data_IF_224116156695
#
_entry.id   IF_224116156695
#
_cell.length_a   1.000
_cell.length_b   1.000
_cell.length_c   1.000
_cell.angle_alpha   90.00
_cell.angle_beta   90.00
_cell.angle_gamma   90.00
#
_symmetry.space_group_name_H-M   'P 1'
#
loop_
_entity.id
_entity.type
_entity.pdbx_description
1 polymer ?
#
# COMPACT_ATOMS: atom_id res chain seq x y z
N UNK A 1 -0.71 18.98 -9.27
CA UNK A 1 -0.38 17.82 -8.10
C UNK A 1 -1.57 17.67 -7.00
N UNK A 2 -1.67 16.36 -6.65
CA UNK A 2 -2.72 15.83 -5.90
C UNK A 2 -1.80 15.95 -4.73
N UNK A 3 -2.05 16.60 -3.25
CA UNK A 3 -1.58 16.29 -1.62
C UNK A 3 -2.79 15.24 -1.15
N UNK A 4 -2.02 14.08 -0.65
CA UNK A 4 -3.19 13.05 0.10
C UNK A 4 -2.90 12.75 1.82
N UNK A 5 -4.10 13.02 2.08
CA UNK A 5 -4.64 13.27 3.51
C UNK A 5 -5.23 12.45 4.02
N UNK A 6 -5.28 12.25 5.33
CA UNK A 6 -6.60 11.28 6.59
C UNK A 6 -7.31 12.31 7.31
N UNK A 7 -7.96 12.61 6.67
CA UNK A 7 -9.02 13.04 7.95
C UNK A 7 -10.10 12.20 8.64
N UNK A 8 -9.82 12.41 10.10
CA UNK A 8 -10.42 11.80 11.49
C UNK A 8 -11.22 12.75 12.17
N UNK A 9 -12.51 12.02 11.75
CA UNK A 9 -13.56 13.19 12.67
C UNK A 9 -14.71 12.02 13.31
N UNK A 10 -15.93 12.91 13.34
CA UNK A 10 -17.28 11.94 13.68
C UNK A 10 -17.87 11.53 12.03
N UNK A 11 -18.70 11.02 12.32
CA UNK A 11 -19.87 10.96 11.16
C UNK A 11 -20.79 11.69 11.09
N UNK A 12 -21.06 12.70 11.81
CA UNK A 12 -21.73 13.87 11.50
C UNK A 12 -21.43 14.60 11.37
N UNK A 13 -22.26 14.88 10.36
CA UNK A 13 -21.78 16.25 8.67
C UNK A 13 -20.57 15.76 8.02
N UNK A 14 -20.18 14.50 8.14
CA UNK A 14 -19.49 14.25 6.90
C UNK A 14 -19.33 14.15 5.60
N UNK A 15 -20.79 13.99 4.92
CA UNK A 15 -20.92 14.75 3.95
C UNK A 15 -20.71 16.15 3.42
N UNK A 16 -20.65 16.65 4.60
CA UNK A 16 -20.30 18.34 4.10
C UNK A 16 -18.77 18.17 3.69
N UNK A 17 -17.97 17.36 4.17
CA UNK A 17 -16.84 17.24 4.01
C UNK A 17 -16.28 16.69 2.35
N UNK A 18 -17.02 15.51 2.08
CA UNK A 18 -17.46 14.82 0.79
C UNK A 18 -17.55 15.35 -0.07
N UNK A 19 -18.92 16.50 0.09
CA UNK A 19 -19.02 17.63 -1.09
C UNK A 19 -18.14 18.29 -1.01
N UNK A 20 -17.42 18.97 -0.02
CA UNK A 20 -16.44 20.31 -0.60
C UNK A 20 -14.86 19.76 -1.11
N UNK A 21 -14.64 18.13 -1.39
CA UNK A 21 -13.76 17.32 -1.85
C UNK A 21 -13.75 17.27 -3.21
N UNK A 22 -15.18 16.79 -3.69
CA UNK A 22 -15.92 16.87 -4.94
C UNK A 22 -16.14 18.30 -5.95
N UNK A 23 -16.31 19.45 -4.96
CA UNK A 23 -15.90 20.90 -5.35
C UNK A 23 -15.34 21.59 -5.40
N UNK A 24 -13.46 20.71 -5.10
CA UNK A 24 -12.57 20.67 -4.84
C UNK A 24 -11.87 20.03 -6.14
N UNK A 25 -12.12 19.04 -6.72
CA UNK A 25 -12.34 18.52 -7.89
C UNK A 25 -10.56 17.58 -7.11
N UNK A 26 -10.85 17.00 -5.77
CA UNK A 26 -10.36 16.00 -5.38
C UNK A 26 -11.31 15.04 -4.93
N UNK A 27 -10.49 13.82 -4.65
CA UNK A 27 -11.27 12.57 -4.20
C UNK A 27 -11.41 11.74 -3.32
N UNK A 28 -12.20 10.69 -2.64
CA UNK A 28 -11.71 9.93 -1.51
C UNK A 28 -11.55 8.60 -2.31
N UNK A 29 -10.43 8.96 -1.52
CA UNK A 29 -9.29 7.33 -1.70
C UNK A 29 -10.25 6.18 -1.05
N UNK A 30 -10.55 6.87 0.14
CA UNK A 30 -10.86 5.26 1.23
C UNK A 30 -11.51 6.22 2.62
N UNK A 31 -12.68 5.05 2.50
CA UNK A 31 -13.62 5.51 3.50
C UNK A 31 -13.44 4.45 4.70
N UNK A 32 -13.54 4.82 5.84
CA UNK A 32 -13.55 3.81 6.64
C UNK A 32 -14.73 4.33 8.00
N UNK A 33 -15.58 3.92 8.63
CA UNK A 33 -16.53 4.36 9.29
C UNK A 33 -16.32 2.93 11.15
N UNK A 34 -16.18 3.62 11.76
CA UNK A 34 -15.87 2.71 12.80
C UNK A 34 -16.66 3.10 14.56
N UNK A 35 -18.54 2.66 14.52
CA UNK A 35 -19.07 3.04 15.15
C UNK A 35 -19.59 4.69 15.14
N UNK A 36 -18.13 6.08 15.98
CA UNK A 36 -19.07 7.08 15.61
C UNK A 36 -17.80 7.60 15.16
N UNK A 37 -16.75 6.97 14.57
CA UNK A 37 -15.76 7.45 14.40
C UNK A 37 -15.48 7.68 12.98
N UNK A 38 -14.96 8.51 11.79
CA UNK A 38 -15.04 8.50 10.30
C UNK A 38 -13.52 8.65 10.22
N UNK A 39 -12.86 7.99 9.31
CA UNK A 39 -11.31 7.94 8.95
C UNK A 39 -11.52 8.15 7.23
N UNK A 40 -10.91 9.30 6.40
CA UNK A 40 -11.00 9.14 5.55
C UNK A 40 -10.13 9.34 4.96
N UNK A 41 -9.60 8.89 3.94
CA UNK A 41 -8.47 9.35 3.04
C UNK A 41 -8.62 10.21 1.37
N UNK A 42 -8.09 10.87 1.71
CA UNK A 42 -8.65 12.12 0.41
C UNK A 42 -7.15 12.07 -0.35
N UNK A 43 -7.38 12.37 -1.54
CA UNK A 43 -6.33 13.62 -2.51
C UNK A 43 -7.35 14.54 -3.17
N UNK A 44 -6.25 15.93 -2.74
CA UNK A 44 -7.03 17.37 -2.58
C UNK A 44 -5.71 18.48 -3.09
N UNK A 45 -6.23 19.04 -4.38
CA UNK A 45 -5.41 19.94 -4.86
C UNK A 45 -4.46 20.30 -3.88
N UNK A 46 -3.05 20.95 -4.15
CA UNK A 46 -2.12 20.84 -2.95
C UNK A 46 -2.61 22.84 -2.77
N UNK A 47 -2.99 23.48 -3.75
CA UNK A 47 -3.66 24.79 -3.73
C UNK A 47 -4.97 25.01 -2.36
N UNK A 48 -5.65 23.42 -2.37
CA UNK A 48 -6.92 23.83 -1.36
C UNK A 48 -6.93 22.78 -0.23
N UNK A 49 -5.44 22.50 -0.08
CA UNK A 49 -5.58 21.89 1.39
C UNK A 49 -5.84 22.67 2.83
N UNK A 50 -5.42 23.48 2.51
CA UNK A 50 -5.62 25.00 3.96
C UNK A 50 -7.56 24.83 4.02
N UNK A 51 -8.11 24.65 2.89
CA UNK A 51 -9.90 24.83 3.17
C UNK A 51 -9.97 23.23 3.43
N UNK A 52 -9.20 22.36 2.85
CA UNK A 52 -9.78 21.50 4.03
C UNK A 52 -9.50 21.19 5.27
N UNK A 53 -8.13 21.65 5.77
CA UNK A 53 -7.87 22.09 7.23
C UNK A 53 -9.08 23.15 7.91
N UNK A 54 -9.67 24.03 7.55
CA UNK A 54 -10.52 24.67 8.00
C UNK A 54 -11.68 24.22 8.36
N UNK A 55 -12.60 23.43 7.16
CA UNK A 55 -13.34 22.83 7.25
C UNK A 55 -13.57 21.60 8.24
N UNK A 56 -12.66 20.38 8.16
CA UNK A 56 -12.03 19.87 9.19
C UNK A 56 -11.98 20.09 10.69
N UNK A 57 -11.55 21.01 11.24
CA UNK A 57 -11.69 21.95 12.07
C UNK A 57 -13.59 22.63 12.49
N UNK A 58 -14.14 22.84 11.47
CA UNK A 58 -15.25 23.29 12.04
C UNK A 58 -15.73 22.17 12.20
N UNK A 59 -15.74 20.97 11.87
CA UNK A 59 -16.34 19.46 11.80
C UNK A 59 -15.84 18.81 13.28
N UNK A 60 -14.76 19.69 14.39
CA UNK A 60 -14.01 19.29 15.15
C UNK A 60 -13.12 17.90 14.92
N UNK A 61 -12.57 17.82 13.22
CA UNK A 61 -11.82 16.50 13.05
C UNK A 61 -10.55 16.98 13.01
N UNK A 62 -9.46 16.31 12.44
CA UNK A 62 -8.12 16.28 12.29
C UNK A 62 -7.71 15.66 11.06
N UNK A 63 -6.98 16.91 10.75
CA UNK A 63 -6.16 16.40 9.28
C UNK A 63 -4.90 16.48 9.09
N UNK A 64 -3.86 15.20 8.27
CA UNK A 64 -3.15 14.65 8.52
C UNK A 64 -2.50 14.39 7.33
N UNK A 65 -1.18 14.94 6.92
CA UNK A 65 -0.84 13.95 5.74
C UNK A 65 -0.25 12.89 5.73
N UNK A 66 -1.00 12.16 4.57
CA UNK A 66 -0.88 10.35 4.32
C UNK A 66 -0.24 10.16 2.98
N UNK A 67 1.31 10.43 3.38
CA UNK A 67 2.52 10.26 1.89
C UNK A 67 1.98 9.30 1.44
N UNK A 68 1.54 7.75 2.17
CA UNK A 68 1.63 6.52 1.15
C UNK A 68 0.21 6.04 1.11
N UNK A 69 -0.77 7.01 1.22
CA UNK A 69 -2.30 7.22 0.29
C UNK A 69 -2.38 6.64 -1.32
N UNK A 70 -3.00 5.50 -1.49
CA UNK A 70 -3.03 5.32 -3.04
C UNK A 70 -2.02 3.87 -3.09
N UNK A 71 -1.65 3.79 -2.54
CA UNK A 71 -0.17 2.46 -2.24
C UNK A 71 -0.23 1.30 -2.28
N UNK A 72 0.20 -0.05 -2.40
CA UNK A 72 -0.05 -0.99 -1.51
C UNK A 72 1.38 -1.94 -1.22
N UNK A 73 1.40 -2.58 0.01
CA UNK A 73 2.50 -2.58 0.05
C UNK A 73 2.85 -4.15 0.98
N UNK A 74 3.22 -5.13 0.39
CA UNK A 74 3.62 -6.31 0.77
C UNK A 74 4.50 -6.36 1.87
N UNK A 75 4.16 -6.91 3.54
CA UNK A 75 4.54 -6.73 4.73
C UNK A 75 4.91 -8.28 4.94
N UNK A 76 6.52 -8.53 4.66
CA UNK A 76 6.81 -9.82 4.59
C UNK A 76 7.60 -10.43 5.76
N UNK A 77 7.22 -11.13 6.47
CA UNK A 77 7.59 -12.21 7.46
C UNK A 77 8.02 -13.82 7.23
N UNK A 78 8.98 -13.92 7.59
CA UNK A 78 9.59 -15.17 7.13
C UNK A 78 8.90 -16.14 7.85
N UNK A 79 8.02 -15.89 8.90
CA UNK A 79 6.56 -16.60 9.22
C UNK A 79 5.59 -16.15 10.25
N UNK A 80 4.46 -16.74 9.87
CA UNK A 80 3.42 -16.17 10.34
C UNK A 80 2.60 -17.06 11.63
N UNK A 81 3.70 -18.38 12.20
CA UNK A 81 3.49 -19.36 12.74
C UNK A 81 2.95 -18.45 13.99
N UNK A 82 2.00 -19.51 14.88
CA UNK A 82 1.28 -18.99 15.98
C UNK A 82 2.73 -18.81 17.12
N UNK A 83 3.21 -19.78 17.16
CA UNK A 83 4.31 -19.92 18.21
C UNK A 83 5.26 -18.46 18.54
N UNK A 84 5.04 -17.95 17.09
CA UNK A 84 6.12 -16.64 17.45
C UNK A 84 5.21 -15.24 17.27
N UNK A 85 4.31 -15.73 17.78
CA UNK A 85 3.13 -14.53 17.99
C UNK A 85 3.84 -13.75 19.48
N UNK A 86 4.11 -12.70 19.76
CA UNK A 86 3.43 -11.35 18.90
C UNK A 86 4.28 -11.15 17.78
N UNK A 87 3.71 -11.02 16.53
CA UNK A 87 4.72 -10.51 15.04
C UNK A 87 4.92 -9.07 14.90
N UNK A 88 5.86 -8.49 15.14
CA UNK A 88 6.85 -7.57 14.48
C UNK A 88 5.82 -6.44 13.22
N UNK A 89 6.08 -7.52 12.26
CA UNK A 89 5.32 -7.34 11.11
C UNK A 89 4.18 -7.01 11.12
N UNK A 90 3.05 -7.15 12.20
CA UNK A 90 1.62 -6.72 12.55
C UNK A 90 2.07 -5.35 13.46
N UNK A 91 2.46 -4.81 13.79
CA UNK A 91 2.90 -3.92 14.49
C UNK A 91 3.48 -2.42 13.39
N UNK A 92 4.56 -2.83 12.44
CA UNK A 92 5.05 -2.42 11.34
C UNK A 92 3.53 -1.93 10.48
N UNK A 93 2.93 -3.37 10.16
CA UNK A 93 1.59 -3.26 9.59
C UNK A 93 0.70 -2.44 9.69
N UNK A 94 0.22 -2.08 10.89
CA UNK A 94 -0.32 -0.78 11.80
C UNK A 94 0.06 -0.06 11.76
N UNK A 95 1.09 0.61 11.90
CA UNK A 95 2.32 2.09 11.44
C UNK A 95 2.16 2.05 9.95
N UNK A 96 2.40 1.65 9.68
CA UNK A 96 2.19 2.04 8.01
C UNK A 96 0.75 2.22 7.27
N UNK A 97 -0.41 1.53 8.27
CA UNK A 97 -1.58 2.15 7.87
C UNK A 97 -1.95 3.43 8.36
N UNK A 98 -1.79 3.54 9.37
CA UNK A 98 -1.79 5.13 9.78
C UNK A 98 -0.93 6.02 8.97
N UNK A 99 -0.30 5.99 8.04
CA UNK A 99 -0.35 6.95 6.89
C UNK A 99 -0.23 7.13 5.70
N UNK A 100 -1.49 6.42 5.51
CA UNK A 100 -2.45 5.73 3.99
C UNK A 100 -1.90 4.87 3.52
N UNK A 101 -0.93 3.84 4.15
CA UNK A 101 -0.65 2.48 3.22
C UNK A 101 -1.74 1.59 3.25
N UNK A 102 -2.13 1.06 2.15
CA UNK A 102 -2.42 -0.36 1.88
C UNK A 102 -1.68 -1.36 2.07
N UNK A 103 -1.97 -1.97 3.15
CA UNK A 103 -0.57 -3.53 2.70
C UNK A 103 -1.33 -4.80 3.53
N UNK A 104 -0.65 -5.82 2.63
CA UNK A 104 -0.62 -7.37 2.96
C UNK A 104 0.12 -7.57 3.23
N UNK A 105 -0.23 -8.77 4.57
CA UNK A 105 0.59 -9.16 5.18
C UNK A 105 0.86 -10.64 4.65
N UNK A 106 2.13 -10.77 4.30
CA UNK A 106 2.67 -12.27 3.61
C UNK A 106 3.80 -12.85 4.76
N UNK A 107 3.11 -14.04 4.57
CA UNK A 107 3.73 -14.93 5.49
C UNK A 107 4.40 -15.76 4.74
N UNK A 108 5.80 -16.16 4.31
CA UNK A 108 6.35 -17.07 3.62
C UNK A 108 6.28 -18.57 4.52
N UNK A 109 5.92 -19.51 3.61
CA UNK A 109 5.51 -20.77 4.11
C UNK A 109 7.18 -21.37 4.49
N UNK A 110 8.04 -21.20 3.73
CA UNK A 110 9.27 -21.91 4.62
C UNK A 110 10.50 -20.65 4.42
N UNK A 111 10.07 -19.41 5.48
CA UNK A 111 11.01 -18.42 5.55
C UNK A 111 11.57 -18.76 7.18
N UNK A 112 11.43 -19.08 7.77
CA UNK A 112 12.41 -19.72 9.21
C UNK A 112 13.52 -20.43 9.05
N UNK A 113 14.43 -20.10 9.89
CA UNK A 113 15.69 -20.84 10.16
C UNK A 113 16.76 -20.23 9.28
N UNK A 114 17.81 -20.63 9.30
CA UNK A 114 18.93 -19.85 8.76
C UNK A 114 19.56 -20.44 7.23
N UNK A 115 18.98 -22.01 7.23
CA UNK A 115 19.72 -22.67 6.67
C UNK A 115 19.16 -23.82 5.70
N UNK A 116 17.81 -23.25 5.86
CA UNK A 116 16.55 -24.03 5.11
C UNK A 116 15.43 -22.98 4.57
N UNK A 117 15.76 -21.74 5.14
CA UNK A 117 14.78 -20.97 4.50
C UNK A 117 14.77 -20.81 2.98
N UNK A 118 13.59 -20.70 2.49
CA UNK A 118 13.22 -20.70 0.77
C UNK A 118 12.25 -19.93 1.01
N UNK A 119 12.16 -19.52 -0.36
CA UNK A 119 11.09 -18.32 -0.99
C UNK A 119 10.46 -19.42 -2.47
N UNK A 120 9.48 -19.48 -3.02
CA UNK A 120 8.92 -20.14 -3.88
C UNK A 120 8.71 -18.99 -4.93
N UNK A 121 8.65 -19.40 -6.25
CA UNK A 121 8.21 -18.26 -7.27
C UNK A 121 6.99 -17.41 -7.45
N UNK A 122 6.00 -18.20 -6.82
CA UNK A 122 4.30 -17.85 -6.97
C UNK A 122 4.79 -16.66 -5.37
N UNK A 123 5.43 -17.16 -4.53
CA UNK A 123 5.46 -16.19 -3.08
C UNK A 123 6.04 -14.63 -3.96
N UNK A 124 7.17 -14.85 -4.76
CA UNK A 124 7.95 -13.91 -5.42
C UNK A 124 7.01 -13.01 -5.67
N UNK A 125 6.29 -13.36 -7.19
CA UNK A 125 5.51 -12.91 -8.04
C UNK A 125 4.41 -12.40 -7.18
N UNK A 126 3.88 -12.95 -6.10
CA UNK A 126 2.83 -12.48 -5.04
C UNK A 126 3.13 -11.12 -4.75
N UNK A 127 4.94 -10.81 -4.40
CA UNK A 127 4.95 -9.76 -3.69
C UNK A 127 5.52 -8.77 -4.70
N UNK A 128 5.66 -9.09 -5.85
CA UNK A 128 5.97 -8.41 -6.60
C UNK A 128 4.99 -7.25 -7.39
N UNK A 129 3.44 -8.11 -7.05
CA UNK A 129 2.44 -7.31 -7.55
C UNK A 129 2.14 -6.33 -6.56
N UNK A 130 2.82 -5.21 -5.42
CA UNK A 130 2.54 -4.35 -4.99
C UNK A 130 3.57 -3.38 -4.94
N UNK A 131 3.53 -2.52 -4.94
CA UNK A 131 4.39 -1.33 -5.01
C UNK A 131 5.85 -1.18 -4.38
N UNK A 132 6.15 -1.72 -2.95
CA UNK A 132 7.03 -1.87 -2.29
C UNK A 132 6.71 -2.90 -1.49
N UNK A 133 8.09 -3.69 -1.25
CA UNK A 133 7.66 -4.50 -0.16
C UNK A 133 8.62 -4.32 0.48
N UNK A 134 8.18 -4.75 2.30
CA UNK A 134 8.91 -4.65 3.67
C UNK A 134 9.53 -6.18 4.08
N UNK A 135 10.36 -6.53 4.67
CA UNK A 135 10.90 -7.55 4.60
C UNK A 135 10.91 -7.38 6.47
N UNK A 136 10.56 -7.77 7.25
CA UNK A 136 10.54 -8.22 8.78
C UNK A 136 11.33 -9.14 9.16
N UNK A 137 12.96 -8.84 9.32
CA UNK A 137 13.57 -9.99 9.57
C UNK A 137 13.61 -9.90 11.11
N UNK A 138 14.65 -11.28 11.70
CA UNK A 138 14.96 -11.48 12.78
C UNK A 138 16.22 -10.72 13.76
N UNK A 139 16.56 -11.36 14.68
CA UNK A 139 17.39 -10.44 15.71
C UNK A 139 18.85 -10.45 15.30
N UNK A 140 19.40 -11.76 14.77
CA UNK A 140 20.73 -12.09 14.18
C UNK A 140 21.44 -10.99 13.18
N UNK A 141 22.61 -10.41 12.72
CA UNK A 141 22.86 -9.69 11.58
C UNK A 141 23.16 -10.97 10.78
N UNK A 142 24.22 -11.93 11.30
CA UNK A 142 24.03 -13.33 10.79
C UNK A 142 22.93 -14.21 9.95
N UNK A 143 21.97 -13.93 10.68
CA UNK A 143 20.74 -14.68 9.69
C UNK A 143 19.82 -13.88 8.77
N UNK A 144 20.41 -12.09 8.84
CA UNK A 144 19.68 -10.97 7.82
C UNK A 144 20.60 -11.18 6.63
N UNK A 145 22.08 -11.33 6.98
CA UNK A 145 23.25 -11.40 5.35
C UNK A 145 22.87 -12.62 4.77
N UNK A 146 22.75 -14.07 5.36
CA UNK A 146 22.07 -15.16 4.76
C UNK A 146 21.30 -15.38 4.08
N UNK A 147 19.79 -14.60 4.29
CA UNK A 147 18.56 -14.27 3.73
C UNK A 147 18.31 -13.33 2.52
N UNK A 148 19.40 -12.69 2.28
CA UNK A 148 19.35 -12.18 0.70
C UNK A 148 18.74 -12.77 -0.21
N UNK A 149 18.93 -13.89 -0.75
CA UNK A 149 18.12 -14.81 -1.26
C UNK A 149 16.32 -14.91 -1.15
N UNK A 150 16.17 -14.46 -0.21
CA UNK A 150 14.46 -14.12 -0.08
C UNK A 150 14.24 -13.17 -0.93
N UNK A 151 14.67 -12.19 -1.24
CA UNK A 151 14.24 -10.73 -1.76
C UNK A 151 15.10 -10.04 -2.98
N UNK A 152 16.35 -10.80 -3.15
CA UNK A 152 17.58 -10.34 -4.35
C UNK A 152 16.98 -10.46 -5.26
N UNK A 153 15.99 -11.14 -5.90
CA UNK A 153 16.01 -11.41 -7.16
C UNK A 153 14.49 -10.50 -7.22
N UNK A 154 13.74 -9.85 -6.35
CA UNK A 154 12.44 -8.76 -6.88
C UNK A 154 12.75 -7.83 -7.32
N UNK A 155 11.64 -7.05 -8.46
CA UNK A 155 12.27 -6.32 -9.30
C UNK A 155 11.81 -4.77 -8.08
N UNK A 156 10.41 -5.17 -7.45
CA UNK A 156 9.99 -4.21 -7.24
C UNK A 156 10.97 -3.25 -5.74
N UNK A 157 10.67 -2.10 -5.36
CA UNK A 157 11.99 -2.02 -4.27
C UNK A 157 11.30 -2.81 -2.66
N UNK A 158 12.74 -2.74 -1.76
CA UNK A 158 12.58 -3.86 -0.91
C UNK A 158 13.73 -3.05 0.60
N UNK A 159 12.58 -2.59 1.19
CA UNK A 159 12.69 -1.98 2.50
C UNK A 159 12.95 -3.74 3.65
N UNK A 160 14.47 -4.13 3.91
CA UNK A 160 14.55 -4.99 5.11
C UNK A 160 14.70 -4.09 6.79
N UNK A 161 13.99 -5.00 7.48
CA UNK A 161 14.00 -4.69 9.31
C UNK A 161 14.94 -5.39 9.61
N UNK A 162 15.23 -5.45 10.40
CA UNK A 162 16.11 -6.17 11.77
C UNK A 162 16.48 -5.66 13.04
N UNK A 163 16.77 -6.36 14.08
CA UNK A 163 17.41 -5.67 15.26
C UNK A 163 18.50 -5.03 14.93
N UNK A 164 19.71 -5.45 14.51
CA UNK A 164 20.99 -5.33 14.60
C UNK A 164 20.98 -3.59 13.75
N UNK A 165 22.06 -2.82 13.81
CA UNK A 165 22.17 -1.63 12.69
C UNK A 165 23.35 -2.79 11.66
N UNK A 166 22.93 -2.86 10.24
CA UNK A 166 23.67 -3.46 9.14
C UNK A 166 23.76 -2.41 8.35
N UNK A 167 24.70 -2.38 7.60
CA UNK A 167 24.88 -1.42 6.74
C UNK A 167 23.97 -1.73 5.42
N UNK A 168 23.26 -1.24 4.47
CA UNK A 168 22.72 -1.71 3.11
C UNK A 168 23.08 -2.39 2.40
N UNK A 169 24.31 -1.91 2.39
CA UNK A 169 25.55 -2.25 1.39
C UNK A 169 26.41 -3.96 1.76
N UNK A 170 25.68 -4.21 2.83
CA UNK A 170 25.60 -5.95 3.60
C UNK A 170 24.91 -6.42 2.91
N UNK A 171 23.46 -5.72 2.95
CA UNK A 171 22.08 -6.82 1.82
C UNK A 171 21.97 -6.74 0.72
N UNK A 172 22.56 -7.31 -0.55
CA UNK A 172 22.13 -7.15 -1.58
C UNK A 172 20.84 -7.43 -1.75
N UNK A 173 20.08 -6.84 -2.81
CA UNK A 173 18.28 -6.88 -3.04
C UNK A 173 17.91 -6.08 -1.77
N UNK A 174 18.80 -5.11 -0.94
CA UNK A 174 17.51 -4.09 -0.32
C UNK A 174 18.22 -2.58 -0.90
N UNK A 175 17.32 -2.25 -1.09
CA UNK A 175 17.08 -0.68 -1.15
C UNK A 175 17.59 0.10 -0.30
N UNK A 176 16.48 -0.21 1.24
CA UNK A 176 17.14 0.34 2.44
C UNK A 176 16.98 -0.82 3.52
N UNK A 177 17.87 -0.28 4.66
CA UNK A 177 17.72 -1.37 5.87
C UNK A 177 17.43 -0.55 6.95
N UNK A 178 16.65 -0.42 7.89
CA UNK A 178 15.72 0.03 9.28
C UNK A 178 16.40 -1.33 10.42
N UNK A 179 17.26 -0.99 11.09
CA UNK A 179 17.59 -1.39 12.45
C UNK A 179 16.36 -0.89 13.69
N UNK A 180 16.48 -1.73 14.75
CA UNK A 180 15.79 -1.81 15.73
C UNK A 180 14.45 -2.43 15.44
N UNK A 181 14.29 -3.67 14.37
CA UNK A 181 13.01 -4.06 14.45
C UNK A 181 12.69 -5.05 13.65
N UNK A 182 13.78 -5.88 14.71
CA UNK A 182 13.57 -7.28 14.67
C UNK A 182 12.38 -8.30 15.28
N UNK A 183 12.92 -9.04 15.48
CA UNK A 183 11.81 -10.49 16.38
C UNK A 183 11.71 -10.06 17.91
N UNK A 184 10.97 -9.13 18.31
CA UNK A 184 10.61 -8.45 19.75
C UNK A 184 9.23 -9.02 19.99
N UNK A 185 9.17 -9.96 20.91
CA UNK A 185 8.14 -10.60 21.41
C UNK A 185 7.32 -9.94 22.64
N UNK A 186 7.16 -8.45 22.25
CA UNK A 186 5.95 -8.01 22.66
C UNK A 186 5.57 -7.08 21.88
N UNK A 187 4.45 -5.99 21.77
CA UNK A 187 4.11 -4.96 21.02
C UNK A 187 5.27 -4.06 20.94
N UNK A 188 5.34 -2.93 19.83
CA UNK A 188 6.06 -2.09 19.58
C UNK A 188 5.79 -0.97 20.43
N UNK A 189 5.27 -0.73 21.57
CA UNK A 189 5.03 0.47 22.56
C UNK A 189 5.84 1.24 22.99
N UNK A 190 7.46 1.07 23.16
CA UNK A 190 8.16 1.57 23.67
C UNK A 190 8.82 2.92 22.65
N UNK A 191 9.44 3.82 23.79
CA UNK A 191 9.90 4.90 22.83
C UNK A 191 10.73 4.67 21.72
N UNK A 192 11.67 3.90 21.90
CA UNK A 192 12.85 3.03 20.63
C UNK A 192 11.89 2.38 19.69
N UNK A 193 10.93 2.00 20.18
CA UNK A 193 10.65 1.02 18.97
C UNK A 193 9.53 2.15 18.14
N UNK A 194 9.39 2.94 18.84
CA UNK A 194 8.41 4.64 17.72
C UNK A 194 9.13 5.04 17.07
N UNK A 195 10.51 5.27 17.62
CA UNK A 195 11.68 6.01 16.68
C UNK A 195 12.22 4.73 15.58
N UNK A 196 12.02 3.18 15.61
CA UNK A 196 12.73 2.89 14.39
C UNK A 196 11.49 3.04 13.51
N UNK A 197 10.08 2.47 13.71
CA UNK A 197 8.84 2.55 13.33
C UNK A 197 8.49 4.42 12.22
N UNK A 198 8.82 5.05 13.11
CA UNK A 198 8.82 6.65 11.98
C UNK A 198 10.20 6.40 11.25
N UNK A 199 11.53 6.16 11.60
CA UNK A 199 12.43 5.75 10.31
C UNK A 199 11.94 4.92 9.62
N UNK A 200 11.43 4.17 9.53
CA UNK A 200 10.61 2.94 8.64
C UNK A 200 9.74 3.93 7.81
N UNK A 201 8.74 4.49 8.40
CA UNK A 201 8.40 5.57 7.71
C UNK A 201 8.87 6.50 7.00
N UNK A 202 9.60 7.17 7.06
CA UNK A 202 10.65 7.73 6.60
C UNK A 202 11.48 7.30 5.04
N UNK A 203 11.85 6.08 5.60
CA UNK A 203 12.40 5.41 4.51
C UNK A 203 11.44 4.96 3.35
N UNK A 204 10.28 4.67 4.07
CA UNK A 204 9.60 4.57 2.89
C UNK A 204 8.80 5.25 2.02
N UNK A 205 8.67 6.03 2.75
CA UNK A 205 7.61 7.82 1.99
C UNK A 205 8.76 8.22 1.11
N UNK A 206 10.18 8.28 1.17
CA UNK A 206 10.86 8.73 0.36
C UNK A 206 11.58 7.63 -0.69
N UNK A 207 11.02 6.35 -0.72
CA UNK A 207 11.34 5.41 -1.58
C UNK A 207 9.95 5.81 -2.74
N UNK A 208 8.71 5.77 -2.10
CA UNK A 208 7.18 6.31 -2.83
C UNK A 208 7.54 7.38 -3.65
N UNK A 209 8.18 8.49 -2.95
CA UNK A 209 8.57 9.82 -3.54
C UNK A 209 8.94 9.88 -4.97
N UNK A 210 10.27 9.08 -4.60
CA UNK A 210 11.18 8.85 -6.32
C UNK A 210 10.61 8.18 -7.02
N UNK A 211 10.30 7.08 -6.75
CA UNK A 211 9.34 5.87 -7.65
C UNK A 211 8.03 6.83 -8.43
N UNK A 212 7.21 8.20 -7.66
CA UNK A 212 6.19 8.86 -7.92
C UNK A 212 6.79 10.08 -9.23
N UNK A 213 7.95 9.98 -8.89
CA UNK A 213 8.77 11.37 -9.38
C UNK A 213 9.56 10.61 -10.97
N UNK A 214 9.91 9.58 -10.55
CA UNK A 214 10.43 8.39 -12.09
C UNK A 214 9.26 8.25 -12.61
N UNK A 215 8.19 8.22 -12.27
CA UNK A 215 6.62 7.73 -13.21
C UNK A 215 6.33 8.97 -13.20
N UNK A 216 6.62 10.22 -13.35
CA UNK A 216 5.90 11.06 -13.44
C UNK A 216 7.00 12.49 -15.07
N UNK A 217 7.85 11.17 -15.30
CA UNK A 217 8.58 11.50 -16.31
C UNK A 217 7.53 10.60 -17.91
N UNK A 218 6.98 9.28 -17.38
CA UNK A 218 6.11 8.86 -17.91
C UNK A 218 5.05 8.29 -17.58
N UNK A 219 3.69 9.06 -17.22
CA UNK A 219 2.33 8.72 -16.44
C UNK A 219 1.90 7.81 -16.99
N UNK A 220 1.11 7.11 -16.35
CA UNK A 220 -0.17 5.90 -16.35
C UNK A 220 -1.55 6.80 -17.44
N UNK A 221 -1.79 6.76 -18.25
CA UNK A 221 -2.51 7.26 -19.10
C UNK A 221 -4.01 7.73 -18.48
N UNK A 222 -4.45 7.21 -17.95
CA UNK A 222 -5.10 7.67 -16.48
C UNK A 222 -4.57 7.32 -15.02
N UNK A 223 -4.79 8.97 -14.32
CA UNK A 223 -4.42 8.03 -12.65
C UNK A 223 -5.26 6.98 -12.15
N UNK A 224 -4.90 6.07 -11.57
CA UNK A 224 -5.73 5.14 -10.62
C UNK A 224 -6.58 5.14 -10.07
N UNK A 225 -6.51 6.66 -9.31
CA UNK A 225 -7.70 7.00 -8.91
C UNK A 225 -9.31 7.05 -9.12
N UNK A 226 -8.29 7.01 -10.12
CA UNK A 226 -9.82 8.02 -11.57
C UNK A 226 -10.68 5.97 -11.78
N UNK A 227 -9.53 4.84 -12.22
CA UNK A 227 -10.00 3.88 -12.45
C UNK A 227 -10.47 3.06 -11.34
N UNK A 228 -10.04 2.95 -10.28
CA UNK A 228 -11.03 3.02 -8.96
C UNK A 228 -12.28 3.15 -8.86
N UNK A 229 -12.14 4.66 -8.73
CA UNK A 229 -13.84 5.37 -8.41
C UNK A 229 -14.50 4.51 -10.00
N UNK A 230 -14.34 4.40 -11.11
CA UNK A 230 -15.57 4.16 -12.19
C UNK A 230 -15.15 2.64 -12.02
N UNK A 231 -14.85 1.63 -11.34
CA UNK A 231 -14.85 0.26 -11.43
C UNK A 231 -15.91 0.20 -10.04
N UNK A 232 -15.24 1.24 -9.01
CA UNK A 232 -16.77 0.55 -7.79
C UNK A 232 -18.15 1.97 -8.48
N UNK A 233 -18.21 2.38 -9.33
CA UNK A 233 -19.39 3.05 -9.80
C UNK A 233 -19.71 1.79 -11.14
N UNK A 234 -19.30 1.84 -11.92
CA UNK A 234 -19.20 0.59 -12.93
C UNK A 234 -19.93 -0.83 -12.88
N UNK A 235 -18.82 -1.25 -11.77
CA UNK A 235 -19.33 -3.07 -11.85
C UNK A 235 -20.10 -3.17 -10.11
N UNK A 236 -20.91 -3.60 -10.54
CA UNK A 236 -22.00 -4.13 -9.71
C UNK A 236 -21.64 -4.93 -8.43
N UNK A 237 -20.96 -5.97 -9.04
CA UNK A 237 -20.33 -7.15 -7.48
C UNK A 237 -19.10 -6.40 -6.98
N UNK A 238 -18.32 -5.33 -7.39
CA UNK A 238 -17.89 -4.88 -6.10
C UNK A 238 -18.41 -4.65 -4.89
N UNK A 239 -19.76 -4.09 -5.06
CA UNK A 239 -20.57 -3.65 -3.95
C UNK A 239 -20.98 -5.00 -2.92
N UNK A 240 -20.61 -5.91 -3.41
CA UNK A 240 -21.49 -7.69 -2.48
C UNK A 240 -19.86 -7.67 -1.88
N UNK A 241 -18.49 -7.27 -1.91
CA UNK A 241 -17.64 -7.50 -1.50
C UNK A 241 -17.66 -7.37 0.15
N UNK A 242 -17.21 -8.20 1.05
CA UNK A 242 -17.34 -7.87 2.36
C UNK A 242 -16.32 -7.47 2.65
N UNK A 243 -14.81 -7.68 2.11
CA UNK A 243 -13.63 -7.56 2.66
C UNK A 243 -13.62 -5.63 2.46
N UNK A 244 -12.35 -5.52 3.69
CA UNK A 244 -12.67 -3.80 3.62
C UNK A 244 -11.61 -3.19 2.28
N UNK A 245 -12.14 -2.82 1.59
CA UNK A 245 -11.72 -2.09 0.57
C UNK A 245 -11.82 -3.23 -0.53
N UNK A 246 -12.80 -2.70 -2.07
CA UNK A 246 -13.30 -4.04 -2.86
C UNK A 246 -12.31 -3.23 -3.88
N UNK A 247 -11.76 -1.87 -4.02
CA UNK A 247 -11.20 -1.85 -5.32
C UNK A 247 -9.56 -1.31 -4.03
N UNK A 248 -8.44 -1.40 -4.19
CA UNK A 248 -7.01 -0.85 -3.84
C UNK A 248 -6.75 -0.45 -4.90
N UNK A 249 -6.05 1.05 -5.00
CA UNK A 249 -5.29 1.58 -5.80
C UNK A 249 -3.57 1.26 -5.24
N UNK A 250 -3.00 1.02 -6.36
CA UNK A 250 -1.56 1.52 -6.65
C UNK A 250 -0.81 2.54 -7.43
N UNK A 251 0.16 2.66 -7.10
CA UNK A 251 0.72 3.85 -8.28
C UNK A 251 0.49 3.69 -9.32
N UNK A 252 0.62 2.21 -10.18
CA UNK A 252 0.29 2.15 -11.72
C UNK A 252 -0.76 1.46 -11.70
N UNK A 253 -1.65 1.20 -11.03
CA UNK A 253 -3.10 0.28 -11.26
C UNK A 253 -3.74 0.49 -9.80
N UNK A 254 -4.74 -0.78 -10.49
CA UNK A 254 -5.42 -1.11 -9.45
C UNK A 254 -5.42 -2.61 -8.49
N UNK A 255 -6.09 -2.79 -7.89
CA UNK A 255 -6.44 -4.36 -7.12
C UNK A 255 -7.99 -4.12 -7.46
N UNK A 256 -8.58 -5.08 -7.91
CA UNK A 256 -10.20 -5.48 -7.86
C UNK A 256 -10.54 -7.04 -7.33
N UNK A 257 -10.95 -7.04 -6.23
CA UNK A 257 -10.84 -7.83 -5.53
C UNK A 257 -11.78 -8.67 -5.93
N UNK A 258 -12.38 -9.29 -6.93
CA UNK A 258 -12.69 -10.09 -7.68
C UNK A 258 -12.71 -10.62 -8.41
N UNK A 259 -12.93 -12.37 -8.62
CA UNK A 259 -12.29 -13.74 -9.02
C UNK A 259 -11.41 -13.06 -10.54
N UNK A 260 -10.65 -13.17 -10.87
CA UNK A 260 -10.42 -13.06 -12.39
C UNK A 260 -11.09 -13.67 -13.40
N UNK A 261 -11.29 -15.29 -13.16
CA UNK A 261 -11.88 -15.91 -14.18
C UNK A 261 -13.47 -15.68 -14.54
N UNK A 262 -13.90 -15.10 -13.83
CA UNK A 262 -15.45 -14.26 -13.59
C UNK A 262 -15.72 -13.20 -14.16
N UNK A 263 -14.71 -11.92 -13.70
CA UNK A 263 -15.07 -10.85 -14.04
C UNK A 263 -14.11 -9.81 -14.40
N UNK A 264 -12.90 -10.40 -15.18
CA UNK A 264 -11.97 -9.70 -15.80
C UNK A 264 -12.67 -9.27 -17.38
N UNK A 265 -13.57 -9.45 -18.23
CA UNK A 265 -14.21 -8.95 -19.31
C UNK A 265 -14.87 -8.12 -18.99
N UNK A 266 -15.84 -8.41 -17.65
CA UNK A 266 -16.57 -7.21 -17.03
C UNK A 266 -15.78 -5.54 -17.16
N UNK A 267 -14.43 -6.55 -16.08
CA UNK A 267 -13.63 -5.51 -15.51
C UNK A 267 -12.92 -4.56 -16.39
N UNK A 268 -12.86 -5.32 -18.02
CA UNK A 268 -11.85 -5.17 -18.95
C UNK A 268 -12.46 -3.92 -19.97
N UNK A 269 -14.28 -3.42 -20.00
CA UNK A 269 -15.13 -2.87 -20.77
C UNK A 269 -15.92 -1.32 -19.71
N UNK A 270 -14.78 -1.79 -18.48
CA UNK A 270 -15.04 -0.05 -17.75
C UNK A 270 -14.84 1.09 -18.70
N UNK A 271 -15.51 1.98 -18.64
CA UNK A 271 -15.17 3.15 -19.39
C UNK A 271 -14.30 4.21 -18.17
N UNK A 272 -12.89 4.73 -18.61
CA UNK A 272 -12.33 5.94 -18.10
C UNK A 272 -11.98 6.98 -18.60
N UNK A 273 -12.49 8.75 -18.39
CA UNK A 273 -12.92 9.54 -19.59
C UNK A 273 -13.11 8.84 -21.02
N UNK A 274 -12.18 9.17 -21.81
CA UNK A 274 -12.55 8.67 -23.49
C UNK A 274 -12.06 7.19 -23.39
N UNK A 275 -11.35 6.42 -22.53
CA UNK A 275 -11.02 5.23 -22.67
C UNK A 275 -11.79 3.86 -22.50
N UNK A 276 -11.53 2.52 -23.02
CA UNK A 276 -12.13 1.24 -22.05
C UNK A 276 -10.76 0.94 -21.83
N UNK A 277 -10.98 0.33 -20.46
CA UNK A 277 -9.56 0.23 -19.67
C UNK A 277 -9.30 -0.86 -20.07
N UNK A 278 -9.07 -2.27 -20.45
CA UNK A 278 -8.72 -3.22 -21.60
C UNK A 278 -7.85 -2.93 -22.69
N UNK A 279 -8.11 -1.47 -23.16
CA UNK A 279 -7.05 -1.03 -24.52
C UNK A 279 -6.19 -0.22 -23.61
N UNK A 280 -6.21 0.45 -22.22
CA UNK A 280 -5.19 1.19 -21.70
C UNK A 280 -4.32 0.68 -20.53
N UNK A 281 -4.54 -0.94 -20.41
CA UNK A 281 -4.35 -1.43 -19.55
C UNK A 281 -3.96 -3.17 -19.35
N UNK A 282 -2.97 -3.11 -18.77
CA UNK A 282 -2.48 -4.67 -18.78
C UNK A 282 -3.60 -6.02 -17.71
N UNK A 283 -4.72 -6.44 -17.43
CA UNK A 283 -5.17 -6.97 -17.41
C UNK A 283 -5.35 -8.67 -16.72
N UNK A 284 -4.50 -8.91 -15.61
CA UNK A 284 -4.05 -10.04 -15.15
C UNK A 284 -4.30 -10.83 -13.91
N UNK A 285 -4.51 -12.01 -14.41
CA UNK A 285 -4.82 -13.12 -12.69
C UNK A 285 -3.83 -12.51 -11.85
N UNK A 286 -4.30 -12.03 -10.34
CA UNK A 286 -3.21 -12.29 -9.42
C UNK A 286 -2.89 -13.20 -8.89
N UNK A 287 -2.01 -13.65 -8.34
CA UNK A 287 -1.31 -14.67 -7.17
C UNK A 287 -2.06 -14.49 -5.82
N UNK A 288 -2.84 -13.30 -5.55
CA UNK A 288 -3.64 -13.08 -4.42
C UNK A 288 -5.10 -13.82 -4.63
N UNK A 289 -5.32 -14.75 -4.22
CA UNK A 289 -6.81 -14.64 -3.97
C UNK A 289 -7.20 -15.21 -5.46
N UNK A 290 -6.50 -15.28 -6.53
CA UNK A 290 -7.09 -15.16 -8.12
C UNK A 290 -7.70 -13.90 -8.35
N UNK A 291 -7.73 -12.70 -7.69
CA UNK A 291 -8.13 -11.32 -8.10
C UNK A 291 -7.56 -11.08 -9.16
N UNK A 292 -8.47 -9.80 -9.60
CA UNK A 292 -8.21 -8.82 -10.69
C UNK A 292 -6.87 -7.87 -10.11
N UNK A 293 -6.23 -8.22 -11.26
CA UNK A 293 -5.16 -6.96 -11.07
C UNK A 293 -4.80 -6.14 -12.44
N UNK A 294 -4.97 -4.75 -12.25
CA UNK A 294 -5.06 -4.09 -13.43
C UNK A 294 -3.81 -3.09 -13.29
N UNK A 295 -3.06 -3.25 -14.56
CA UNK A 295 -1.54 -2.41 -14.13
C UNK A 295 -1.82 -1.58 -15.46
N UNK A 296 -1.99 0.05 -15.37
CA UNK A 296 -1.69 0.70 -16.55
C UNK A 296 -0.76 1.16 -17.71
N UNK A 297 -1.01 0.65 -18.42
CA UNK A 297 -0.19 1.51 -19.72
C UNK A 297 0.47 3.00 -19.49
N UNK A 298 1.99 3.24 -19.63
CA UNK A 298 2.17 4.25 -19.75
C UNK A 298 1.76 5.18 -21.06
N UNK A 299 1.87 6.39 -20.90
CA UNK A 299 1.17 7.63 -22.09
C UNK A 299 2.13 6.75 -23.48
N UNK A 300 2.95 6.70 -23.19
CA UNK A 300 4.28 6.17 -24.13
C UNK A 300 3.75 4.98 -25.03
N UNK A 301 3.33 3.56 -24.24
CA UNK A 301 2.60 3.29 -24.89
C UNK A 301 0.91 3.26 -25.95
N UNK A 302 0.63 4.62 -26.29
CA UNK A 302 -0.33 4.45 -26.82
C UNK A 302 0.57 4.90 -28.52
N UNK A 303 1.55 5.62 -28.62
CA UNK A 303 2.26 5.81 -29.99
C UNK A 303 2.61 4.84 -30.72
#
# INVERSE_FOLDING_TARGET
MYETLTYTGGIHKHEEMNELIEDLGGFVLQETTSQMDLVLTLAVPIEDVDKVKEKAKQLLGKVQIAPMAGTEIAVVSPTLARQHLPHSACDISEYLRRYGAKDNMIGLARGAGKGISRISEDEKNLIEEHDLAVFALGSFKECITNKTHLFEDIEIPVVVTGAPNIDVSEIPGADAYVGGLGRIPRRLKRGEDIRALRKLVEVVEGILDKKRVEMADDPPIVPSILVKTEIENQVPAVKEIYSPLPVVSQLDGVRVKLNYDDYHEEISKVVVNDYVLGDISDIKKSFMYDYTLVKLLPETSII
#
